data_IF_166078216109
#
_entry.id   IF_166078216109
#
_cell.length_a   1.000
_cell.length_b   1.000
_cell.length_c   1.000
_cell.angle_alpha   90.00
_cell.angle_beta   90.00
_cell.angle_gamma   90.00
#
_symmetry.space_group_name_H-M   'P 1'
#
loop_
_entity.id
_entity.type
_entity.pdbx_description
1 polymer ?
#
# COMPACT_ATOMS: atom_id res chain seq x y z
N UNK A 1 -27.06 4.42 34.56
CA UNK A 1 -25.47 3.87 34.09
C UNK A 1 -24.69 4.74 33.24
N UNK A 2 -24.11 5.52 34.34
CA UNK A 2 -23.24 6.88 33.30
C UNK A 2 -22.14 5.74 32.69
N UNK A 3 -22.50 6.12 31.19
CA UNK A 3 -21.12 5.78 29.83
C UNK A 3 -19.79 6.06 30.87
N UNK A 4 -19.15 5.15 31.12
CA UNK A 4 -17.99 5.95 31.48
C UNK A 4 -17.23 6.71 29.87
N UNK A 5 -16.94 7.58 30.15
CA UNK A 5 -16.20 8.51 28.58
C UNK A 5 -14.69 7.90 28.26
N UNK A 6 -14.88 6.33 27.48
CA UNK A 6 -13.77 6.21 27.13
C UNK A 6 -12.89 6.89 26.63
N UNK A 7 -11.87 7.40 27.01
CA UNK A 7 -10.24 8.48 26.53
C UNK A 7 -10.69 8.12 25.03
N UNK A 8 -10.55 9.18 24.20
CA UNK A 8 -10.27 9.06 22.69
C UNK A 8 -8.53 8.80 22.24
N UNK A 9 -8.66 8.09 21.79
CA UNK A 9 -7.41 7.12 20.72
C UNK A 9 -6.66 8.58 19.85
N UNK A 10 -5.38 8.52 19.77
CA UNK A 10 -5.14 9.67 19.21
C UNK A 10 -5.67 9.82 17.81
N UNK A 11 -6.20 8.78 17.26
CA UNK A 11 -6.45 8.68 15.47
C UNK A 11 -8.13 9.65 15.54
N UNK A 12 -8.65 8.82 17.25
CA UNK A 12 -10.19 9.51 17.43
C UNK A 12 -9.86 11.27 17.49
N UNK A 13 -9.10 11.39 18.24
CA UNK A 13 -8.90 12.98 18.36
C UNK A 13 -8.71 14.04 16.91
N UNK A 14 -7.64 13.50 16.26
CA UNK A 14 -7.40 13.74 15.06
C UNK A 14 -8.39 13.66 14.21
N UNK A 15 -9.84 13.09 13.87
CA UNK A 15 -10.87 12.85 13.29
C UNK A 15 -12.12 13.97 14.06
N UNK A 16 -11.87 13.81 15.48
CA UNK A 16 -12.55 14.64 15.97
C UNK A 16 -12.39 16.39 15.27
N UNK A 17 -10.92 16.53 15.98
CA UNK A 17 -10.98 17.55 15.40
C UNK A 17 -10.81 18.28 13.99
N UNK A 18 -10.31 16.95 12.86
CA UNK A 18 -10.76 17.25 11.57
C UNK A 18 -12.08 17.56 11.22
N UNK A 19 -13.04 17.14 12.04
CA UNK A 19 -14.78 17.63 12.02
C UNK A 19 -15.12 18.90 12.69
N UNK A 20 -14.44 18.86 13.20
CA UNK A 20 -14.40 20.15 14.26
C UNK A 20 -14.43 21.67 13.15
N UNK A 21 -13.09 21.75 12.82
CA UNK A 21 -12.50 22.50 11.73
C UNK A 21 -13.40 22.52 10.32
N UNK A 22 -14.49 21.38 10.25
CA UNK A 22 -15.26 21.39 8.83
C UNK A 22 -14.33 20.59 8.05
N UNK A 23 -13.47 20.43 8.09
CA UNK A 23 -12.53 19.38 6.92
C UNK A 23 -13.58 18.40 6.24
N UNK A 24 -12.95 18.29 4.74
CA UNK A 24 -13.38 16.99 3.80
C UNK A 24 -15.02 17.19 4.55
N UNK A 25 -15.49 18.40 3.88
CA UNK A 25 -16.72 18.35 4.23
C UNK A 25 -18.11 17.71 5.60
N UNK A 26 -16.96 17.67 6.30
CA UNK A 26 -17.35 16.82 7.57
C UNK A 26 -17.41 14.82 7.23
N UNK A 27 -16.94 14.66 6.07
CA UNK A 27 -16.59 12.93 5.50
C UNK A 27 -15.77 12.46 6.35
N UNK A 28 -15.54 11.44 6.81
CA UNK A 28 -14.91 10.27 7.23
C UNK A 28 -15.00 9.01 6.40
N UNK A 29 -13.49 8.56 5.14
CA UNK A 29 -13.42 7.66 4.69
C UNK A 29 -11.94 6.99 4.80
N UNK A 30 -11.96 5.48 4.89
CA UNK A 30 -11.19 5.22 5.35
C UNK A 30 -10.91 4.42 4.41
N UNK A 31 -9.99 3.28 4.16
CA UNK A 31 -9.44 1.85 3.49
C UNK A 31 -8.46 1.22 4.09
N UNK A 32 -9.17 -0.64 3.81
CA UNK A 32 -8.11 -1.45 4.30
C UNK A 32 -7.52 -1.84 2.95
N UNK A 33 -6.33 -1.51 2.85
CA UNK A 33 -5.77 -1.89 1.43
C UNK A 33 -4.49 -3.32 1.72
N UNK A 34 -5.02 -4.38 1.93
CA UNK A 34 -4.45 -5.30 2.05
C UNK A 34 -3.62 -6.07 0.46
N UNK A 35 -2.59 -6.22 0.28
CA UNK A 35 -2.01 -7.04 -0.92
C UNK A 35 -2.51 -8.29 -0.81
N UNK A 36 -3.66 -8.85 -2.12
CA UNK A 36 -3.68 -10.07 -2.15
C UNK A 36 -2.60 -11.24 -2.60
N UNK A 37 -1.67 -11.22 -1.66
CA UNK A 37 -0.71 -12.82 -1.52
C UNK A 37 -0.12 -13.31 -0.23
N UNK A 38 -1.73 -13.28 0.63
CA UNK A 38 -1.67 -14.35 1.58
C UNK A 38 -2.71 -14.12 2.76
N UNK A 39 -2.94 -14.88 3.66
CA UNK A 39 -4.17 -15.26 4.34
C UNK A 39 -3.83 -13.61 5.59
N UNK A 40 -5.03 -13.18 6.27
CA UNK A 40 -4.83 -12.61 7.23
C UNK A 40 -4.39 -13.08 8.41
N UNK A 41 -3.45 -12.45 9.21
CA UNK A 41 -3.33 -12.55 10.40
C UNK A 41 -3.55 -11.43 11.41
N UNK A 42 -3.66 -12.23 12.89
CA UNK A 42 -3.90 -11.21 14.19
C UNK A 42 -3.31 -9.79 14.20
N UNK A 43 -2.03 -9.97 13.35
CA UNK A 43 -1.90 -8.11 13.18
C UNK A 43 -2.61 -7.20 11.86
N UNK A 44 -3.19 -7.89 11.04
CA UNK A 44 -3.87 -6.98 10.22
C UNK A 44 -4.95 -7.07 10.70
N UNK A 45 -5.70 -7.76 11.93
CA UNK A 45 -7.29 -7.14 12.93
C UNK A 45 -6.81 -5.89 13.13
N UNK A 46 -5.82 -6.09 13.82
CA UNK A 46 -5.50 -4.25 14.37
C UNK A 46 -6.28 -3.30 13.57
N UNK A 47 -5.47 -3.31 11.96
CA UNK A 47 -5.38 -2.73 11.34
C UNK A 47 -7.02 -2.10 10.73
N UNK A 48 -7.39 -3.56 10.46
CA UNK A 48 -8.86 -3.96 10.12
C UNK A 48 -9.56 -3.24 11.32
N UNK A 49 -9.47 -3.25 13.11
CA UNK A 49 -10.08 -2.45 13.62
C UNK A 49 -9.75 -0.83 13.42
N UNK A 50 -8.61 -0.59 13.18
CA UNK A 50 -8.52 0.75 13.25
C UNK A 50 -9.53 1.68 11.89
N UNK A 51 -9.28 1.32 10.87
CA UNK A 51 -9.89 1.44 9.64
C UNK A 51 -11.24 1.28 9.56
N UNK A 52 -11.83 0.41 9.83
CA UNK A 52 -13.55 0.28 10.00
C UNK A 52 -14.06 0.91 11.47
N UNK A 53 -13.15 0.61 12.19
CA UNK A 53 -13.76 1.50 13.80
C UNK A 53 -14.06 2.77 13.73
N UNK A 54 -12.66 3.32 12.78
CA UNK A 54 -12.63 4.98 12.84
C UNK A 54 -14.29 5.13 12.03
N UNK A 55 -14.13 4.36 10.34
CA UNK A 55 -15.66 5.05 9.74
C UNK A 55 -16.72 4.38 10.74
N UNK A 56 -16.88 2.97 11.21
CA UNK A 56 -18.23 2.65 12.42
C UNK A 56 -18.37 4.09 13.03
N UNK A 57 -17.80 4.41 13.97
CA UNK A 57 -17.86 5.35 15.24
C UNK A 57 -18.25 6.62 14.35
N UNK A 58 -17.42 7.40 13.34
CA UNK A 58 -18.09 8.57 13.00
C UNK A 58 -19.22 8.82 11.76
N UNK A 59 -19.43 7.61 11.45
CA UNK A 59 -20.89 7.16 10.69
C UNK A 59 -19.89 7.44 9.16
N UNK A 60 -18.91 6.90 8.94
CA UNK A 60 -18.23 7.30 7.66
C UNK A 60 -17.76 5.99 6.90
N UNK A 61 -17.25 6.24 6.02
CA UNK A 61 -17.44 4.64 5.15
C UNK A 61 -15.61 4.09 5.15
N UNK A 62 -15.62 2.87 5.11
CA UNK A 62 -14.76 1.91 4.77
C UNK A 62 -14.46 1.05 3.77
N UNK A 63 -13.54 1.55 2.85
CA UNK A 63 -13.61 0.88 1.62
C UNK A 63 -12.63 -0.77 1.84
N UNK A 64 -12.77 -1.79 0.84
CA UNK A 64 -11.71 -2.90 1.04
C UNK A 64 -11.16 -1.99 -0.48
N UNK A 65 -9.66 -1.56 -0.38
CA UNK A 65 -8.89 -1.84 -1.69
C UNK A 65 -7.76 -3.04 -1.86
N UNK A 66 -7.63 -4.02 -2.54
CA UNK A 66 -6.95 -4.80 -2.99
C UNK A 66 -5.26 -4.02 -3.55
N UNK A 67 -4.29 -3.82 -3.07
CA UNK A 67 -3.31 -3.69 -3.56
C UNK A 67 -2.47 -5.01 -4.64
N UNK A 68 -3.04 -4.63 -5.82
CA UNK A 68 -2.57 -5.91 -6.69
C UNK A 68 -1.40 -5.38 -8.06
N UNK A 69 -0.52 -4.06 -7.18
CA UNK A 69 0.69 -3.69 -8.05
C UNK A 69 1.35 -4.82 -8.44
N UNK A 70 1.47 -6.43 -8.01
CA UNK A 70 2.55 -7.29 -8.61
C UNK A 70 2.11 -8.60 -8.94
N UNK A 71 2.01 -8.41 -9.63
CA UNK A 71 1.08 -9.30 -10.64
C UNK A 71 2.08 -10.79 -10.00
N UNK A 72 3.20 -10.90 -9.73
CA UNK A 72 3.70 -12.30 -9.50
C UNK A 72 3.33 -12.78 -8.12
N UNK A 73 2.53 -12.25 -7.37
CA UNK A 73 2.16 -12.56 -5.85
C UNK A 73 0.93 -12.89 -5.60
N UNK A 74 0.10 -12.07 -6.35
CA UNK A 74 -1.04 -11.91 -6.41
C UNK A 74 -2.09 -13.40 -6.57
N UNK A 75 -2.97 -13.57 -5.68
CA UNK A 75 -4.21 -14.83 -6.21
C UNK A 75 -5.50 -14.73 -5.90
N UNK A 76 -6.17 -15.04 -6.45
CA UNK A 76 -8.04 -15.14 -6.33
C UNK A 76 -8.04 -15.38 -5.40
N UNK A 77 -7.39 -16.58 -4.35
CA UNK A 77 -7.71 -17.26 -3.39
C UNK A 77 -8.08 -16.30 -2.21
N UNK A 78 -6.36 -15.78 -1.84
CA UNK A 78 -6.37 -14.89 -1.18
C UNK A 78 -7.41 -13.20 -1.26
N UNK A 79 -8.20 -13.18 -2.34
CA UNK A 79 -8.85 -11.98 -2.59
C UNK A 79 -10.27 -12.78 -1.30
N UNK A 80 -10.71 -13.88 -2.11
CA UNK A 80 -11.32 -14.55 -1.40
C UNK A 80 -11.71 -14.31 0.21
N UNK A 81 -10.57 -14.94 0.64
CA UNK A 81 -10.25 -15.58 1.61
C UNK A 81 -10.24 -13.74 2.91
N UNK A 82 -9.55 -12.80 2.18
CA UNK A 82 -9.45 -11.71 2.89
C UNK A 82 -10.86 -10.89 3.08
N UNK A 83 -11.73 -11.01 1.84
CA UNK A 83 -13.16 -10.71 2.15
C UNK A 83 -13.97 -11.30 3.53
N UNK A 84 -13.57 -13.23 3.70
CA UNK A 84 -14.58 -13.64 4.56
C UNK A 84 -13.96 -13.70 6.05
N UNK A 85 -12.76 -13.57 6.19
CA UNK A 85 -12.20 -12.78 7.38
C UNK A 85 -12.49 -11.39 7.54
N UNK A 86 -12.53 -10.48 7.02
CA UNK A 86 -12.92 -9.18 7.48
C UNK A 86 -14.45 -9.14 7.77
N UNK A 87 -15.19 -10.15 6.97
CA UNK A 87 -16.68 -10.18 7.37
C UNK A 87 -17.27 -11.32 8.47
N UNK A 88 -16.27 -12.31 8.83
CA UNK A 88 -16.21 -13.18 9.69
C UNK A 88 -16.19 -12.07 11.27
N UNK A 89 -15.31 -10.87 10.92
CA UNK A 89 -14.85 -10.10 12.11
C UNK A 89 -15.78 -9.48 12.31
N UNK A 90 -17.05 -9.15 11.36
CA UNK A 90 -18.25 -8.23 11.61
C UNK A 90 -18.04 -6.93 11.28
N UNK A 91 -17.32 -6.53 10.49
CA UNK A 91 -17.63 -5.79 9.18
C UNK A 91 -17.79 -5.41 7.93
N UNK A 92 -18.30 -4.26 7.32
CA UNK A 92 -18.66 -4.11 6.20
C UNK A 92 -18.36 -3.12 5.63
N UNK A 93 -17.74 -3.14 4.26
CA UNK A 93 -16.63 -2.49 3.43
C UNK A 93 -17.94 -1.51 2.51
N UNK A 94 -17.61 -0.10 2.60
CA UNK A 94 -18.52 0.52 1.37
C UNK A 94 -18.77 0.03 0.41
N UNK A 95 -17.42 0.16 -0.48
CA UNK A 95 -17.05 -0.45 -2.32
C UNK A 95 -15.55 -1.62 -1.97
N UNK A 96 -15.59 -1.99 -2.95
CA UNK A 96 -13.90 -3.00 -3.15
C UNK A 96 -13.67 -2.24 -4.48
N UNK A 97 -12.05 -2.12 -4.04
CA UNK A 97 -11.58 -1.03 -5.34
C UNK A 97 -10.38 -2.16 -5.69
N UNK A 98 -9.84 -2.02 -6.52
CA UNK A 98 -8.21 -2.60 -6.36
C UNK A 98 -7.31 -1.33 -7.17
N UNK A 99 -6.02 -1.67 -7.12
CA UNK A 99 -5.39 -0.86 -7.86
C UNK A 99 -5.13 -0.69 -8.77
N UNK A 100 -4.90 -2.15 -9.86
CA UNK A 100 -5.50 -2.16 -11.21
C UNK A 100 -6.58 -1.62 -11.80
N UNK A 101 -7.77 -1.15 -11.02
CA UNK A 101 -8.36 -0.35 -11.37
C UNK A 101 -8.11 1.52 -11.98
N UNK A 102 -7.00 1.45 -11.90
CA UNK A 102 -6.43 3.12 -11.49
C UNK A 102 -4.98 3.23 -12.60
N UNK A 103 -4.74 1.56 -13.50
CA UNK A 103 -3.63 1.49 -14.10
C UNK A 103 -3.43 2.71 -14.88
N UNK A 104 -4.75 2.88 -15.89
CA UNK A 104 -4.70 3.72 -17.19
C UNK A 104 -4.32 5.61 -16.32
N UNK A 105 -4.99 5.95 -15.46
CA UNK A 105 -4.61 6.79 -14.58
C UNK A 105 -3.18 7.12 -14.01
N UNK A 106 -2.74 6.23 -13.50
CA UNK A 106 -1.32 6.10 -12.83
C UNK A 106 -0.45 6.35 -13.75
N UNK A 107 -0.56 5.45 -15.13
CA UNK A 107 0.17 5.50 -16.01
C UNK A 107 0.22 6.97 -16.96
N UNK A 108 -0.79 7.71 -17.12
CA UNK A 108 -1.04 9.07 -17.53
C UNK A 108 -0.37 9.93 -16.67
N UNK A 109 -0.35 9.82 -15.55
CA UNK A 109 0.41 10.56 -14.48
C UNK A 109 1.76 10.30 -14.30
N UNK A 110 2.23 8.98 -14.78
CA UNK A 110 4.01 9.05 -14.46
C UNK A 110 4.13 9.61 -15.76
N UNK A 111 3.95 9.32 -17.24
CA UNK A 111 3.83 10.61 -18.01
C UNK A 111 4.04 12.01 -18.13
N UNK A 112 3.08 12.46 -17.66
CA UNK A 112 3.13 13.54 -17.20
C UNK A 112 4.55 14.04 -16.08
N UNK A 113 4.59 13.39 -15.26
CA UNK A 113 5.87 13.41 -14.57
C UNK A 113 7.33 13.62 -15.50
N UNK A 114 7.25 12.31 -16.43
CA UNK A 114 8.45 12.20 -17.49
C UNK A 114 8.36 14.01 -17.92
N UNK A 115 6.89 14.25 -18.32
CA UNK A 115 6.87 15.68 -19.08
C UNK A 115 7.50 16.95 -18.61
N UNK A 116 7.46 16.70 -17.09
CA UNK A 116 7.20 17.83 -16.15
C UNK A 116 9.27 17.79 -15.87
N UNK A 117 9.91 16.83 -16.26
CA UNK A 117 11.49 16.24 -16.15
C UNK A 117 11.41 16.06 -14.68
N UNK A 118 10.64 15.31 -13.88
CA UNK A 118 10.02 14.85 -12.53
C UNK A 118 10.44 13.10 -12.70
N UNK A 119 10.57 12.65 -13.43
CA UNK A 119 10.73 11.23 -13.73
C UNK A 119 11.75 11.05 -15.15
N UNK A 120 12.85 10.26 -14.97
CA UNK A 120 13.30 9.25 -16.04
C UNK A 120 13.54 7.63 -15.94
N UNK A 121 13.96 7.27 -17.42
CA UNK A 121 13.97 6.18 -17.14
C UNK A 121 15.61 5.93 -17.03
N UNK A 122 15.94 4.72 -16.29
CA UNK A 122 17.33 4.03 -15.69
C UNK A 122 17.30 2.67 -16.02
N UNK A 123 18.72 2.71 -16.81
CA UNK A 123 19.24 1.66 -17.15
C UNK A 123 19.84 0.41 -16.12
N UNK A 124 20.30 0.99 -14.97
CA UNK A 124 21.14 0.34 -14.12
C UNK A 124 20.25 -0.93 -13.32
N UNK A 125 21.08 -1.90 -12.91
CA UNK A 125 20.36 -2.96 -12.03
C UNK A 125 20.27 -2.86 -10.60
N UNK A 126 18.95 -3.77 -10.29
CA UNK A 126 18.30 -2.93 -8.79
C UNK A 126 19.85 -3.03 -8.38
N UNK A 127 20.80 -3.92 -8.11
CA UNK A 127 22.37 -3.67 -6.98
C UNK A 127 22.75 -2.19 -7.68
N UNK A 128 23.33 -1.75 -8.49
CA UNK A 128 23.18 -1.00 -8.62
C UNK A 128 22.72 0.44 -8.36
N UNK A 129 21.18 0.74 -8.43
CA UNK A 129 20.90 1.23 -7.69
C UNK A 129 20.34 1.50 -6.07
N UNK A 130 20.37 0.56 -5.88
CA UNK A 130 20.33 0.07 -4.29
C UNK A 130 21.69 0.94 -3.66
N UNK A 131 23.62 0.55 -4.36
CA UNK A 131 24.45 1.11 -4.11
C UNK A 131 24.90 2.52 -3.86
N UNK A 132 23.87 3.21 -5.45
CA UNK A 132 23.86 4.72 -5.14
C UNK A 132 23.22 5.30 -4.36
N UNK A 133 22.13 4.92 -3.67
CA UNK A 133 21.42 5.32 -2.97
C UNK A 133 22.04 6.04 -1.36
N UNK A 134 23.59 5.20 -1.31
CA UNK A 134 24.22 5.50 -0.09
C UNK A 134 23.67 5.04 0.71
N UNK A 135 24.08 5.66 2.24
CA UNK A 135 23.67 5.03 3.54
C UNK A 135 22.21 6.47 4.50
N UNK A 136 22.13 6.36 5.59
CA UNK A 136 21.31 7.44 6.22
C UNK A 136 22.34 8.50 6.64
N UNK A 137 23.44 8.25 6.30
CA UNK A 137 24.55 9.11 7.11
C UNK A 137 25.79 9.63 5.77
N UNK A 138 25.19 9.09 4.92
CA UNK A 138 26.05 9.63 3.04
C UNK A 138 25.03 10.04 2.45
N UNK A 139 25.15 10.75 1.41
CA UNK A 139 24.60 11.12 0.55
C UNK A 139 23.98 9.54 -0.69
N UNK A 140 23.22 9.53 -1.57
CA UNK A 140 23.36 9.24 -2.79
C UNK A 140 24.38 9.86 -3.84
N UNK A 141 24.57 8.79 -4.99
CA UNK A 141 25.61 9.33 -6.16
C UNK A 141 24.16 9.24 -7.47
N UNK A 142 24.26 10.07 -8.05
CA UNK A 142 22.75 10.78 -9.03
C UNK A 142 23.22 9.40 -10.18
N UNK A 143 22.09 8.80 -10.80
CA UNK A 143 22.34 7.59 -12.02
C UNK A 143 22.86 8.53 -13.14
N UNK A 144 23.64 7.99 -14.20
CA UNK A 144 24.22 8.60 -15.34
C UNK A 144 22.98 8.79 -15.99
N UNK A 145 21.77 8.65 -16.12
CA UNK A 145 20.92 8.63 -16.69
C UNK A 145 19.73 9.85 -16.17
N UNK A 146 20.19 10.27 -15.43
CA UNK A 146 18.80 11.02 -14.51
C UNK A 146 18.69 12.37 -15.72
N UNK A 147 19.56 13.03 -16.27
CA UNK A 147 19.27 14.18 -17.31
C UNK A 147 18.73 13.57 -18.48
N UNK A 148 18.50 12.49 -18.73
CA UNK A 148 18.48 11.99 -19.99
C UNK A 148 16.89 12.92 -20.48
N UNK A 149 17.37 13.84 -21.76
CA UNK A 149 16.27 14.59 -21.95
C UNK A 149 14.80 13.55 -21.84
N UNK A 150 14.05 14.11 -21.81
CA UNK A 150 12.35 14.11 -21.77
C UNK A 150 11.41 13.40 -23.11
N UNK A 151 11.94 13.70 -24.01
CA UNK A 151 11.15 12.66 -25.50
C UNK A 151 12.04 11.56 -25.58
N UNK A 152 12.92 11.43 -25.09
CA UNK A 152 13.80 9.63 -24.81
C UNK A 152 13.30 9.30 -24.06
N UNK A 153 13.14 9.63 -22.86
CA UNK A 153 12.29 9.03 -21.60
C UNK A 153 10.80 8.45 -21.53
N UNK A 154 10.38 9.81 -22.21
CA UNK A 154 8.91 9.71 -23.14
C UNK A 154 8.56 7.83 -23.95
N UNK A 155 9.80 7.84 -25.14
CA UNK A 155 9.89 6.58 -26.16
C UNK A 155 10.06 5.65 -25.55
N UNK A 156 11.18 6.07 -24.18
CA UNK A 156 11.53 4.52 -23.59
C UNK A 156 10.60 3.83 -22.58
N UNK A 157 9.60 4.95 -21.67
CA UNK A 157 8.59 4.27 -21.03
C UNK A 157 7.38 3.66 -22.28
N UNK A 158 7.29 4.02 -23.04
CA UNK A 158 6.24 3.95 -23.91
C UNK A 158 6.65 2.01 -24.62
N UNK A 159 7.92 1.66 -24.99
CA UNK A 159 8.60 0.18 -25.40
C UNK A 159 8.98 -0.29 -24.34
N UNK A 160 8.77 0.32 -22.85
CA UNK A 160 8.91 -0.57 -21.77
C UNK A 160 7.31 -1.05 -21.43
N UNK A 161 5.52 0.04 -22.03
CA UNK A 161 4.80 -0.79 -21.77
C UNK A 161 4.48 -1.77 -23.24
N UNK A 162 5.30 -1.23 -24.23
CA UNK A 162 4.87 -2.32 -25.23
C UNK A 162 5.69 -3.57 -25.14
N UNK A 163 5.95 -3.95 -23.98
CA UNK A 163 6.69 -5.03 -23.93
C UNK A 163 8.10 -5.38 -24.87
N UNK A 164 8.55 -4.39 -25.67
CA UNK A 164 9.90 -4.16 -26.38
C UNK A 164 11.06 -4.46 -24.78
N UNK A 165 11.35 -3.97 -24.42
CA UNK A 165 12.35 -4.25 -23.13
C UNK A 165 12.48 -5.32 -21.89
N UNK A 166 13.70 -6.19 -21.81
CA UNK A 166 13.16 -7.07 -20.96
C UNK A 166 12.79 -6.88 -19.42
N UNK A 167 12.49 -8.00 -18.59
CA UNK A 167 11.97 -7.56 -17.18
C UNK A 167 13.75 -7.43 -16.64
N UNK A 168 13.62 -6.17 -15.77
CA UNK A 168 14.86 -5.59 -14.91
C UNK A 168 15.69 -4.67 -15.84
N UNK A 169 15.60 -4.73 -16.71
CA UNK A 169 16.62 -3.52 -18.07
C UNK A 169 16.14 -2.74 -17.69
N UNK A 170 15.19 -1.77 -17.41
CA UNK A 170 14.78 -0.74 -17.43
C UNK A 170 13.57 -0.45 -16.14
N UNK A 171 14.01 0.68 -15.51
CA UNK A 171 12.52 1.38 -14.58
C UNK A 171 12.64 2.41 -14.86
N UNK A 172 11.12 3.04 -14.21
CA UNK A 172 11.15 4.43 -14.09
C UNK A 172 11.58 5.03 -13.03
N UNK A 173 11.88 5.96 -12.56
CA UNK A 173 12.29 6.72 -11.39
C UNK A 173 11.86 8.27 -11.05
N UNK A 174 11.38 8.57 -9.70
CA UNK A 174 11.12 9.90 -9.70
C UNK A 174 12.49 10.52 -9.40
N UNK A 175 12.95 11.86 -10.17
CA UNK A 175 13.72 12.80 -9.95
C UNK A 175 13.52 13.97 -8.84
N UNK A 176 14.09 13.67 -7.60
CA UNK A 176 13.95 14.06 -6.37
C UNK A 176 14.91 14.56 -5.75
N UNK A 177 15.88 14.32 -4.93
CA UNK A 177 16.72 14.59 -4.05
C UNK A 177 17.91 13.49 -3.89
N UNK A 178 18.61 12.86 -4.18
CA UNK A 178 20.14 11.62 -4.03
C UNK A 178 20.78 12.48 -2.54
N UNK A 179 20.40 13.52 -2.34
CA UNK A 179 21.40 14.10 -0.78
C UNK A 179 20.36 13.27 0.02
N UNK A 180 19.22 14.06 0.37
CA UNK A 180 18.08 13.43 0.94
C UNK A 180 18.08 12.63 2.69
N UNK A 181 18.34 12.82 4.02
CA UNK A 181 18.62 12.28 5.12
C UNK A 181 17.03 10.58 4.84
N UNK A 182 16.37 11.20 4.06
CA UNK A 182 15.17 10.08 3.76
C UNK A 182 15.17 9.61 2.61
N UNK A 183 15.89 8.27 2.89
CA UNK A 183 16.59 7.31 1.20
C UNK A 183 15.63 7.29 0.47
N UNK A 184 14.25 7.04 0.99
CA UNK A 184 12.77 7.12 0.38
C UNK A 184 12.78 8.08 -0.83
N UNK A 185 13.24 8.93 -0.57
CA UNK A 185 13.63 10.69 -1.77
C UNK A 185 14.50 9.98 -2.82
N UNK A 186 15.19 9.32 -2.42
CA UNK A 186 16.38 9.21 -3.11
C UNK A 186 16.18 8.63 -4.40
N UNK A 187 15.48 9.50 -5.33
CA UNK A 187 15.32 9.23 -6.53
C UNK A 187 14.49 7.48 -6.51
N UNK A 188 13.38 7.40 -6.12
CA UNK A 188 12.70 6.21 -5.82
C UNK A 188 12.07 5.58 -7.24
N UNK A 189 12.33 4.60 -7.24
CA UNK A 189 11.48 3.85 -8.75
C UNK A 189 9.98 3.91 -8.29
N UNK A 190 9.29 4.38 -9.75
CA UNK A 190 8.08 5.08 -9.81
C UNK A 190 6.99 3.41 -10.30
N UNK A 191 7.90 2.80 -11.67
CA UNK A 191 7.80 1.95 -12.47
C UNK A 191 8.54 0.81 -12.73
N UNK A 192 8.17 -0.25 -12.76
CA UNK A 192 9.16 -1.72 -13.11
C UNK A 192 8.15 -2.41 -13.94
N UNK A 193 8.93 -3.16 -14.87
CA UNK A 193 8.82 -3.85 -15.68
C UNK A 193 8.41 -5.26 -15.21
N UNK A 194 7.40 -5.93 -15.70
CA UNK A 194 6.98 -7.20 -15.57
C UNK A 194 6.07 -8.05 -16.78
N UNK A 195 6.81 -8.73 -17.46
CA UNK A 195 6.22 -9.75 -18.70
C UNK A 195 5.95 -10.92 -18.10
N UNK A 196 6.55 -11.52 -17.53
CA UNK A 196 6.45 -13.19 -17.43
C UNK A 196 5.22 -13.51 -16.74
N UNK A 197 5.01 -12.96 -16.19
CA UNK A 197 3.82 -13.74 -15.16
C UNK A 197 2.56 -12.35 -15.59
N UNK A 198 0.70 -13.06 -16.08
CA UNK A 198 -0.13 -12.13 -16.55
C UNK A 198 -0.65 -11.92 -15.39
N UNK A 199 -1.14 -10.90 -14.95
CA UNK A 199 -2.23 -10.24 -13.81
C UNK A 199 -3.47 -10.57 -13.81
N UNK A 200 -3.90 -11.09 -12.62
CA UNK A 200 -4.82 -11.70 -12.26
C UNK A 200 -6.31 -10.91 -12.82
N UNK A 201 -6.44 -9.64 -12.75
CA UNK A 201 -7.87 -8.94 -13.57
C UNK A 201 -7.15 -8.00 -14.96
N UNK A 202 -6.01 -7.85 -15.00
CA UNK A 202 -5.83 -7.15 -16.62
C UNK A 202 -4.84 -8.42 -17.56
N UNK A 203 -4.62 -9.27 -16.97
CA UNK A 203 -4.04 -10.37 -17.89
C UNK A 203 -2.89 -10.07 -18.52
N UNK A 204 -2.49 -9.43 -19.77
CA UNK A 204 -1.53 -9.16 -20.48
C UNK A 204 -1.51 -7.75 -20.94
N UNK A 205 -2.33 -6.93 -20.48
CA UNK A 205 -2.80 -5.42 -21.07
C UNK A 205 -1.48 -4.53 -20.51
N UNK A 206 -0.87 -4.80 -19.16
CA UNK A 206 0.05 -3.95 -18.69
C UNK A 206 1.51 -5.06 -18.60
N UNK A 207 2.41 -4.06 -18.77
CA UNK A 207 4.24 -4.69 -19.28
C UNK A 207 4.96 -3.75 -17.89
N UNK A 208 4.09 -3.00 -17.84
CA UNK A 208 4.79 -1.45 -16.53
C UNK A 208 3.59 -2.01 -15.22
N UNK A 209 4.34 -1.90 -14.14
CA UNK A 209 3.88 -1.64 -12.94
C UNK A 209 4.26 -0.53 -11.87
N UNK A 210 3.30 0.16 -11.32
CA UNK A 210 3.34 0.80 -10.63
C UNK A 210 4.01 0.25 -9.15
N UNK A 211 4.86 1.10 -8.60
CA UNK A 211 5.46 0.86 -7.25
C UNK A 211 4.62 1.17 -6.59
N UNK A 212 4.33 0.47 -5.32
CA UNK A 212 3.60 0.93 -3.76
C UNK A 212 3.51 2.36 -3.91
N UNK A 213 4.96 3.14 -3.21
CA UNK A 213 4.67 4.10 -3.22
C UNK A 213 4.18 5.50 -4.15
N UNK A 214 4.77 4.43 -5.57
CA UNK A 214 3.86 5.88 -6.19
C UNK A 214 2.30 5.56 -6.59
N UNK A 215 1.85 4.77 -6.52
CA UNK A 215 0.52 4.30 -6.66
C UNK A 215 -0.63 4.41 -5.21
N UNK A 216 -0.19 4.34 -4.20
CA UNK A 216 -0.88 4.21 -3.23
C UNK A 216 -1.69 5.54 -3.00
N UNK A 217 -0.99 6.97 -2.55
CA UNK A 217 -1.72 8.12 -2.52
C UNK A 217 -2.82 8.41 -3.39
N UNK A 218 -2.13 8.18 -4.29
CA UNK A 218 -3.30 8.55 -6.09
C UNK A 218 -4.26 8.10 -6.13
N UNK A 219 -4.27 6.58 -5.08
CA UNK A 219 -5.41 5.85 -5.80
C UNK A 219 -6.08 6.06 -4.37
N UNK A 220 -5.53 6.26 -2.83
CA UNK A 220 -6.39 7.03 -2.11
C UNK A 220 -6.88 8.49 -2.70
N UNK A 221 -6.50 8.83 -3.19
CA UNK A 221 -6.71 10.66 -4.39
C UNK A 221 -8.44 10.09 -4.89
N UNK A 222 -8.27 9.58 -5.76
CA UNK A 222 -9.61 9.01 -6.84
C UNK A 222 -10.78 8.06 -5.67
N UNK A 223 -10.06 7.58 -5.03
CA UNK A 223 -11.18 6.95 -4.22
C UNK A 223 -12.27 7.90 -2.97
N UNK A 224 -11.34 8.93 -2.88
CA UNK A 224 -12.27 9.86 -1.87
C UNK A 224 -11.78 9.30 -0.42
N UNK A 225 -10.65 8.88 -0.10
CA UNK A 225 -10.28 8.57 1.36
C UNK A 225 -9.49 10.09 1.94
N UNK A 226 -10.01 10.27 3.08
CA UNK A 226 -9.87 11.47 3.86
C UNK A 226 -8.60 11.03 4.95
N UNK A 227 -8.90 9.77 5.48
CA UNK A 227 -7.83 9.14 6.36
C UNK A 227 -7.15 8.21 6.32
N UNK A 228 -5.97 8.02 5.55
CA UNK A 228 -4.98 6.80 4.86
C UNK A 228 -4.43 6.42 6.22
N UNK A 229 -5.33 5.36 7.00
CA UNK A 229 -4.60 5.06 8.54
C UNK A 229 -4.02 3.68 8.04
N UNK A 230 -2.83 3.39 8.72
CA UNK A 230 -1.65 2.59 8.08
C UNK A 230 -0.67 2.17 9.17
N UNK A 231 0.21 1.35 9.42
CA UNK A 231 0.83 1.13 10.62
C UNK A 231 2.45 2.17 10.75
N UNK A 232 2.84 1.95 11.84
CA UNK A 232 4.36 3.16 11.90
C UNK A 232 5.47 2.76 11.30
N UNK A 233 5.32 1.51 10.07
CA UNK A 233 6.45 1.26 9.38
C UNK A 233 6.41 1.97 8.10
N UNK A 234 5.05 3.07 7.84
CA UNK A 234 4.97 3.95 6.68
C UNK A 234 5.92 5.27 7.23
N UNK A 235 5.86 5.36 8.16
CA UNK A 235 5.98 6.83 8.71
C UNK A 235 7.04 7.54 7.94
N UNK A 236 8.32 6.90 7.43
CA UNK A 236 9.06 6.98 6.82
C UNK A 236 8.61 7.12 5.50
N UNK A 237 7.59 6.37 4.78
CA UNK A 237 6.99 6.55 3.29
C UNK A 237 6.41 8.29 3.36
N UNK A 238 5.00 7.80 4.38
CA UNK A 238 4.53 9.38 4.45
C UNK A 238 4.83 10.75 3.70
N UNK A 239 6.21 11.09 3.22
CA UNK A 239 6.31 12.40 3.30
C UNK A 239 6.14 12.39 1.52
N UNK A 240 7.06 10.96 1.16
CA UNK A 240 6.88 10.63 -0.33
C UNK A 240 5.42 10.24 -1.10
N UNK A 241 4.71 10.07 -0.01
CA UNK A 241 3.33 9.97 -0.21
C UNK A 241 2.63 11.26 -0.74
N UNK A 242 2.73 12.34 0.50
CA UNK A 242 2.68 13.89 0.30
C UNK A 242 3.63 14.39 -0.62
N UNK A 243 4.68 13.49 -0.67
CA UNK A 243 5.30 14.93 -2.79
C UNK A 243 4.27 14.18 -3.75
N UNK A 244 3.69 12.82 -3.66
CA UNK A 244 3.23 12.51 -5.32
C UNK A 244 1.89 13.10 -5.28
N UNK A 245 1.05 13.22 -3.72
CA UNK A 245 -0.27 13.66 -4.25
C UNK A 245 -0.06 15.19 -4.35
N UNK A 246 0.81 16.25 -4.14
CA UNK A 246 0.88 17.49 -4.30
C UNK A 246 1.15 17.73 -5.83
N UNK A 247 2.18 16.94 -6.06
CA UNK A 247 1.94 17.33 -7.79
C UNK A 247 0.90 16.87 -8.56
N UNK A 248 -0.58 16.95 -8.23
CA UNK A 248 -1.47 17.14 -9.39
C UNK A 248 -2.72 17.04 -8.53
N UNK A 249 -2.98 17.36 -7.62
CA UNK A 249 -4.09 17.77 -6.42
C UNK A 249 -4.04 18.72 -6.88
N UNK A 250 -5.10 19.26 -7.39
CA UNK A 250 -6.11 20.57 -7.99
C UNK A 250 -7.00 21.53 -7.29
N UNK A 251 -7.32 20.67 -6.28
CA UNK A 251 -8.70 21.17 -5.35
C UNK A 251 -8.12 21.49 -3.60
N UNK A 252 -9.22 21.83 -3.09
CA UNK A 252 -9.36 21.54 -1.80
C UNK A 252 -9.34 20.63 -0.62
N UNK A 253 -9.78 19.03 -1.76
CA UNK A 253 -9.98 17.79 -1.24
C UNK A 253 -8.09 17.34 -1.11
N UNK A 254 -7.54 16.95 0.11
CA UNK A 254 -6.00 16.13 0.06
C UNK A 254 -6.55 14.78 1.31
N UNK A 255 -6.06 13.32 0.63
CA UNK A 255 -6.23 12.45 1.59
C UNK A 255 -4.79 12.97 2.73
N UNK A 256 -4.97 12.12 3.51
CA UNK A 256 -3.54 12.36 4.43
C UNK A 256 -3.38 11.02 5.85
N UNK A 257 -2.17 10.87 5.37
CA UNK A 257 -1.74 9.58 5.83
C UNK A 257 -1.52 9.57 7.91
N UNK A 258 -1.85 9.00 7.85
CA UNK A 258 -1.56 8.89 9.88
C UNK A 258 -1.53 7.26 9.83
N UNK A 259 -0.35 7.41 10.95
CA UNK A 259 0.37 5.48 11.57
C UNK A 259 0.30 5.21 12.59
N UNK A 260 0.01 4.12 12.98
CA UNK A 260 -0.45 3.74 14.16
C UNK A 260 0.70 2.95 14.62
N UNK A 261 0.82 2.11 15.99
CA UNK A 261 1.93 1.42 16.01
C UNK A 261 1.61 0.20 15.75
N UNK A 262 1.87 -1.22 15.26
CA UNK A 262 1.72 -2.40 14.88
C UNK A 262 1.62 -3.14 16.13
N UNK A 263 0.79 -4.38 16.19
CA UNK A 263 0.94 -5.00 16.87
C UNK A 263 2.30 -6.24 16.90
N UNK A 264 2.38 -6.11 18.35
CA UNK A 264 3.97 -7.00 18.16
C UNK A 264 3.38 -8.50 19.37
N UNK A 265 3.32 -9.40 18.84
CA UNK A 265 3.37 -10.97 19.64
C UNK A 265 4.45 -11.25 19.81
N UNK A 266 4.84 -12.02 21.85
CA UNK A 266 6.54 -12.43 21.91
C UNK A 266 5.72 -14.11 21.20
N UNK A 267 6.70 -14.63 20.94
CA UNK A 267 6.78 -16.48 20.48
C UNK A 267 6.64 -16.84 19.33
N UNK A 268 5.51 -15.75 18.51
CA UNK A 268 5.02 -15.81 17.35
C UNK A 268 5.63 -15.31 16.56
N UNK A 269 5.64 -15.50 14.98
CA UNK A 269 5.72 -15.25 13.97
C UNK A 269 4.93 -15.29 13.29
N UNK A 270 4.96 -13.59 12.85
CA UNK A 270 3.57 -12.82 11.98
C UNK A 270 4.52 -12.85 10.37
N UNK A 271 5.12 -13.59 9.96
CA UNK A 271 6.16 -13.03 8.38
C UNK A 271 4.93 -14.04 7.51
N UNK A 272 4.28 -13.23 6.81
CA UNK A 272 3.33 -14.17 5.54
C UNK A 272 4.38 -14.75 5.15
N UNK A 273 5.67 -14.68 4.53
CA UNK A 273 6.89 -15.35 3.81
C UNK A 273 6.87 -16.63 4.52
N UNK A 274 7.08 -16.64 6.14
CA UNK A 274 7.48 -17.52 6.98
C UNK A 274 6.68 -18.76 6.99
N UNK A 275 5.38 -18.09 7.23
CA UNK A 275 3.98 -18.99 7.14
C UNK A 275 3.91 -19.56 5.96
N UNK A 276 4.05 -18.73 4.40
CA UNK A 276 4.13 -19.47 3.22
C UNK A 276 4.52 -20.84 3.04
N UNK A 277 6.47 -20.51 3.47
CA UNK A 277 6.87 -21.49 3.70
C UNK A 277 6.59 -23.21 4.20
N UNK A 278 5.95 -22.62 5.84
CA UNK A 278 5.27 -23.57 6.56
C UNK A 278 4.30 -24.83 5.74
N UNK A 279 3.77 -23.57 5.13
CA UNK A 279 2.68 -24.17 4.50
C UNK A 279 3.20 -25.31 3.29
N UNK A 280 3.98 -24.79 2.05
CA UNK A 280 4.62 -25.35 1.09
C UNK A 280 5.64 -26.37 1.41
N UNK A 281 6.27 -26.38 3.16
CA UNK A 281 6.69 -27.35 3.47
C UNK A 281 6.11 -28.93 3.83
N UNK A 282 4.86 -28.26 4.20
CA UNK A 282 3.62 -29.44 4.63
C UNK A 282 4.26 -29.53 6.36
N UNK A 283 5.10 -28.21 7.04
CA UNK A 283 5.17 -28.58 8.39
C UNK A 283 3.53 -28.09 9.28
N UNK A 284 2.54 -27.39 8.32
CA UNK A 284 1.59 -27.11 8.75
C UNK A 284 0.05 -27.53 7.80
N UNK A 285 -0.90 -28.05 8.30
CA UNK A 285 -2.08 -28.64 7.40
C UNK A 285 -2.86 -27.83 6.30
N UNK A 286 -1.97 -26.39 6.20
CA UNK A 286 -2.76 -25.27 5.69
C UNK A 286 -2.61 -24.04 6.34
N UNK A 287 -3.35 -22.75 5.80
CA UNK A 287 -3.06 -21.47 6.44
C UNK A 287 -4.33 -21.38 7.40
N UNK A 288 -4.91 -22.39 7.64
CA UNK A 288 -6.06 -22.24 8.84
C UNK A 288 -5.65 -23.57 9.46
N UNK A 289 -4.29 -23.95 9.60
CA UNK A 289 -4.14 -24.95 11.12
C UNK A 289 -4.05 -24.17 12.13
N UNK A 290 -4.48 -24.80 13.00
CA UNK A 290 -5.08 -24.20 14.85
C UNK A 290 -3.35 -23.95 15.19
N UNK A 291 -1.96 -24.04 14.75
CA UNK A 291 -1.18 -23.79 14.77
C UNK A 291 -0.69 -22.17 14.47
N UNK A 292 -1.27 -21.85 13.08
CA UNK A 292 -0.99 -20.65 12.71
C UNK A 292 -1.64 -18.92 13.36
N UNK A 293 -0.85 -18.22 13.05
CA UNK A 293 -1.58 -16.59 13.90
C UNK A 293 -2.55 -16.15 13.09
N UNK A 294 -3.02 -17.18 12.00
CA UNK A 294 -3.87 -16.27 10.72
C UNK A 294 -5.33 -16.44 11.24
N UNK A 295 -6.26 -15.14 10.81
CA UNK A 295 -7.74 -15.28 11.37
C UNK A 295 -8.31 -16.47 11.34
N UNK A 296 -8.08 -17.08 9.85
CA UNK A 296 -8.82 -18.65 9.72
C UNK A 296 -8.28 -19.92 11.10
N UNK A 297 -7.57 -19.57 11.15
CA UNK A 297 -6.44 -20.08 11.89
C UNK A 297 -6.86 -19.97 13.43
N UNK A 298 -7.00 -19.20 14.21
CA UNK A 298 -7.18 -18.42 15.35
C UNK A 298 -8.93 -19.22 15.44
N UNK A 299 -9.62 -18.31 14.41
CA UNK A 299 -11.44 -19.18 14.23
C UNK A 299 -11.26 -20.42 14.22
N UNK A 300 -10.64 -21.26 13.75
CA UNK A 300 -10.56 -22.90 13.88
C UNK A 300 -10.01 -23.37 15.08
N UNK A 301 -9.35 -22.57 15.99
CA UNK A 301 -9.18 -23.08 17.10
C UNK A 301 -10.52 -22.43 18.19
N UNK A 302 -11.10 -21.89 17.89
CA UNK A 302 -12.84 -21.78 18.58
C UNK A 302 -12.33 -20.12 19.24
N UNK A 303 -11.55 -19.20 18.72
CA UNK A 303 -11.64 -17.76 19.00
C UNK A 303 -13.06 -17.35 18.35
N UNK A 304 -13.68 -16.26 18.96
CA UNK A 304 -15.07 -15.06 18.27
C UNK A 304 -14.23 -14.18 18.04
N UNK A 305 -14.87 -13.24 17.27
CA UNK A 305 -14.51 -12.19 16.55
C UNK A 305 -14.35 -10.84 17.39
N UNK A 306 -15.20 -11.09 18.70
CA UNK A 306 -14.85 -10.59 19.67
C UNK A 306 -13.57 -10.63 20.46
N UNK A 307 -13.38 -11.83 20.48
CA UNK A 307 -11.91 -12.35 21.01
C UNK A 307 -10.96 -11.19 20.40
N UNK A 308 -10.84 -11.67 18.95
CA UNK A 308 -9.92 -10.94 18.35
C UNK A 308 -9.63 -9.23 17.83
N UNK A 309 -10.82 -8.67 18.17
CA UNK A 309 -10.99 -7.39 18.22
C UNK A 309 -10.55 -6.83 19.25
N UNK A 310 -11.17 -7.61 20.63
CA UNK A 310 -10.68 -6.98 21.85
C UNK A 310 -9.03 -7.27 22.38
N UNK A 311 -8.60 -8.24 21.54
CA UNK A 311 -7.14 -8.95 21.69
C UNK A 311 -5.78 -7.47 21.34
N UNK A 312 -6.45 -6.53 20.75
CA UNK A 312 -5.90 -6.21 19.14
C UNK A 312 -6.14 -3.91 19.67
N UNK A 313 -7.04 -4.16 20.13
CA UNK A 313 -7.33 -2.57 20.42
C UNK A 313 -6.93 -1.96 22.09
#
# INVERSE_FOLDING_TARGET
>A
MEMEERSLNFIEQIVEKDLQEGKNDGRIQTRFPPEPNGYLHIGHVKAICMDFGIAEKYNGVCNLRFDDTNPVKEDVEYVDSIQQDIAWLGFKWGNIYYASDYFQQLYDLAIEFIKQGKAYIDEQTADQIAEQKGTPTEPGVASPYRDRPIEENLRLFQAMQNGEIEDGKMVLRAKIDMANPNMHFRDPIMYRIITTHPHHRTGRTWNVYPMYDFAHGQSDYFEGVTHSICTLEFVVHRPLYDYYIDQFITGDYRPRQYEFNRLNITYTVMSKRKMLQLVKEGLVSGWDDPRMPTVCGLRRRGYTPEADRKSVV
#
